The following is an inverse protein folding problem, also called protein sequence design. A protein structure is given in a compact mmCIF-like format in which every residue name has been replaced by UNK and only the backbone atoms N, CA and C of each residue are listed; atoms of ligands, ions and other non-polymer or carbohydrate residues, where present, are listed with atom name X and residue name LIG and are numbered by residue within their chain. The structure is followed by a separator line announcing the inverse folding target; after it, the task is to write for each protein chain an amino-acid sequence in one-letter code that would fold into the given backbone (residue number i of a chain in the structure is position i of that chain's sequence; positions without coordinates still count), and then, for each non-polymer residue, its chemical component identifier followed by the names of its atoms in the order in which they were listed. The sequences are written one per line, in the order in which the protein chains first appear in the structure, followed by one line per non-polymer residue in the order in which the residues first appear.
data_IF_806488782998
#
_entry.id   IF_806488782998
#
_cell.length_a   1.000
_cell.length_b   1.000
_cell.length_c   1.000
_cell.angle_alpha   90.00
_cell.angle_beta   90.00
_cell.angle_gamma   90.00
#
_symmetry.space_group_name_H-M   'P 1'
#
loop_
_entity.id
_entity.type
_entity.pdbx_description
1 polymer ?
#
# COMPACT_ATOMS: atom_id res chain seq x y z
N UNK A 1 79.47 21.41 24.21
CA UNK A 1 80.39 19.74 24.08
C UNK A 1 80.27 19.36 22.43
N UNK A 2 79.92 19.98 21.24
CA UNK A 2 80.15 19.88 20.21
C UNK A 2 81.76 20.10 19.32
N UNK A 3 82.07 21.27 20.41
CA UNK A 3 83.19 21.53 20.08
C UNK A 3 84.52 21.20 20.44
N UNK A 4 83.93 20.86 21.73
CA UNK A 4 85.11 20.41 22.93
C UNK A 4 85.86 19.03 22.64
N UNK A 5 87.31 19.36 22.20
CA UNK A 5 88.18 18.04 22.08
C UNK A 5 88.11 17.30 23.39
N UNK A 6 87.46 17.41 24.15
CA UNK A 6 87.78 16.39 25.67
C UNK A 6 86.14 16.40 25.65
N UNK A 7 84.99 16.27 26.15
CA UNK A 7 83.77 16.31 26.52
C UNK A 7 83.80 15.78 27.95
N UNK A 8 83.40 16.23 29.22
CA UNK A 8 83.40 15.84 30.10
C UNK A 8 81.98 15.03 30.37
N UNK A 9 82.35 13.19 30.78
CA UNK A 9 81.40 12.22 30.67
C UNK A 9 79.73 13.11 31.83
N UNK A 10 79.96 14.21 32.95
CA UNK A 10 79.12 14.07 33.10
C UNK A 10 78.26 15.17 32.49
N UNK A 11 78.96 16.26 31.53
CA UNK A 11 78.31 17.17 30.91
C UNK A 11 77.27 16.61 29.89
N UNK A 12 77.81 14.86 29.01
CA UNK A 12 77.33 14.43 28.17
C UNK A 12 76.09 13.69 28.66
N UNK A 13 76.26 13.26 29.98
CA UNK A 13 75.57 12.68 30.47
C UNK A 13 73.88 13.93 31.29
N UNK A 14 74.42 14.76 31.55
CA UNK A 14 73.27 15.73 31.87
C UNK A 14 72.65 16.67 30.42
N UNK A 15 73.14 16.59 29.15
CA UNK A 15 72.60 16.99 27.52
C UNK A 15 71.80 15.86 27.24
N UNK A 16 72.66 14.56 27.54
CA UNK A 16 71.20 13.40 27.31
C UNK A 16 70.39 13.11 28.20
N UNK A 17 70.53 13.31 29.48
CA UNK A 17 68.91 13.76 30.57
C UNK A 17 68.19 14.85 29.58
N UNK A 18 68.55 15.81 29.85
CA UNK A 18 67.77 16.86 29.15
C UNK A 18 66.75 16.84 27.73
N UNK A 19 67.90 16.10 26.91
CA UNK A 19 67.20 15.47 26.11
C UNK A 19 66.21 14.05 25.90
N UNK A 20 66.17 13.24 26.57
CA UNK A 20 65.58 12.33 27.20
C UNK A 20 64.29 12.51 27.72
N UNK A 21 64.54 13.60 29.00
CA UNK A 21 63.23 14.62 29.63
C UNK A 21 62.78 15.17 28.52
N UNK A 22 63.11 16.21 27.44
CA UNK A 22 62.72 16.94 26.70
C UNK A 22 61.91 16.11 25.53
N UNK A 23 61.93 14.94 24.93
CA UNK A 23 61.64 13.89 23.77
C UNK A 23 60.43 13.35 24.88
N UNK A 24 60.53 12.85 26.21
CA UNK A 24 60.00 12.37 26.88
C UNK A 24 58.69 12.25 27.01
N UNK A 25 58.26 14.03 27.54
CA UNK A 25 57.42 14.88 27.31
C UNK A 25 56.90 15.04 25.76
N UNK A 26 57.40 15.38 25.09
CA UNK A 26 56.79 15.62 23.68
C UNK A 26 56.22 14.22 23.17
N UNK A 27 56.55 12.89 23.41
CA UNK A 27 55.78 11.82 23.15
C UNK A 27 54.94 11.17 24.16
N UNK A 28 54.91 11.62 25.40
CA UNK A 28 53.80 11.83 26.49
C UNK A 28 52.37 12.71 25.51
N UNK A 29 53.10 13.71 25.36
CA UNK A 29 52.00 14.88 24.68
C UNK A 29 51.61 14.61 23.30
N UNK A 30 52.01 14.03 22.59
CA UNK A 30 51.62 13.51 21.06
C UNK A 30 50.74 11.93 21.51
N UNK A 31 51.09 11.12 22.47
CA UNK A 31 49.89 9.92 22.59
C UNK A 31 48.62 10.34 23.18
N UNK A 32 48.55 11.61 23.96
CA UNK A 32 47.58 12.47 24.50
C UNK A 32 46.84 12.95 23.75
N UNK A 33 47.07 13.71 22.65
CA UNK A 33 46.68 14.29 21.23
C UNK A 33 45.85 13.36 20.96
N UNK A 34 47.07 12.17 20.26
CA UNK A 34 46.42 11.15 19.14
C UNK A 34 45.28 9.90 20.25
N UNK A 35 45.18 10.05 21.35
CA UNK A 35 43.82 9.66 22.31
C UNK A 35 42.68 10.45 21.89
N UNK A 36 43.18 11.39 22.47
CA UNK A 36 42.32 12.54 22.48
C UNK A 36 41.19 12.65 21.09
N UNK A 37 41.87 12.77 19.50
CA UNK A 37 41.79 12.64 18.66
C UNK A 37 40.46 11.46 18.16
N UNK A 38 41.28 10.61 18.58
CA UNK A 38 40.33 9.12 18.12
C UNK A 38 39.04 9.46 19.18
N UNK A 39 38.91 9.90 20.14
CA UNK A 39 37.58 9.87 21.10
C UNK A 39 37.05 10.91 20.32
N UNK A 40 37.33 12.23 19.68
CA UNK A 40 36.29 12.91 19.29
C UNK A 40 36.16 12.59 18.30
N UNK A 41 37.13 12.38 16.96
CA UNK A 41 36.38 10.99 16.19
C UNK A 41 35.49 10.59 16.00
N UNK A 42 35.55 9.64 17.32
CA UNK A 42 34.29 8.42 17.28
C UNK A 42 33.01 9.08 17.74
N UNK A 43 32.86 10.10 18.39
CA UNK A 43 32.37 11.05 19.10
C UNK A 43 31.31 11.56 17.50
N UNK A 44 31.91 12.51 16.99
CA UNK A 44 31.16 12.89 15.84
C UNK A 44 31.08 11.71 15.05
N UNK A 45 31.29 10.50 15.05
CA UNK A 45 30.86 9.40 14.40
C UNK A 45 29.42 8.91 15.04
N UNK A 46 29.58 9.11 16.03
CA UNK A 46 28.15 8.65 16.74
C UNK A 46 27.37 9.54 16.53
N UNK A 47 27.72 10.74 16.62
CA UNK A 47 26.83 12.05 16.39
C UNK A 47 26.05 11.50 15.15
N UNK A 48 26.64 12.19 14.30
CA UNK A 48 26.18 11.49 13.09
C UNK A 48 25.25 10.47 12.58
N UNK A 49 25.38 9.29 13.50
CA UNK A 49 25.09 8.29 13.37
C UNK A 49 23.16 8.73 14.23
N UNK A 50 23.61 9.39 14.76
CA UNK A 50 22.07 9.49 15.80
C UNK A 50 21.05 10.67 14.96
N UNK A 51 21.77 11.72 14.42
CA UNK A 51 21.33 12.21 13.09
C UNK A 51 20.89 11.69 12.00
N UNK A 52 21.62 10.88 11.37
CA UNK A 52 21.70 10.03 10.32
C UNK A 52 19.97 9.18 10.56
N UNK A 53 19.86 8.69 11.89
CA UNK A 53 18.68 8.37 12.43
C UNK A 53 17.63 9.12 12.53
N UNK A 54 17.50 9.63 13.23
CA UNK A 54 16.21 10.42 13.10
C UNK A 54 15.93 11.27 11.94
N UNK A 55 16.72 11.70 10.92
CA UNK A 55 16.47 11.71 9.69
C UNK A 55 15.52 10.77 8.69
N UNK A 56 15.69 9.52 8.80
CA UNK A 56 15.76 8.59 8.34
C UNK A 56 14.26 7.96 8.86
N UNK A 57 14.17 7.84 10.07
CA UNK A 57 12.69 7.66 10.94
C UNK A 57 11.80 8.67 10.46
N UNK A 58 12.21 10.23 10.51
CA UNK A 58 11.10 11.53 10.29
C UNK A 58 11.13 11.25 8.61
N UNK A 59 11.81 11.18 7.70
CA UNK A 59 11.33 10.61 6.62
C UNK A 59 10.37 8.88 6.79
N UNK A 60 10.63 8.22 7.19
CA UNK A 60 9.84 7.22 6.95
C UNK A 60 8.54 7.10 7.65
N UNK A 61 8.56 7.63 8.41
CA UNK A 61 6.79 8.17 9.71
C UNK A 61 6.50 9.22 8.41
N UNK A 62 7.01 10.40 8.05
CA UNK A 62 6.21 11.19 6.69
C UNK A 62 5.66 10.80 5.76
N UNK A 63 6.54 9.50 5.22
CA UNK A 63 6.04 8.53 4.00
C UNK A 63 4.79 7.91 4.12
N UNK A 64 4.71 7.06 5.44
CA UNK A 64 3.54 6.51 6.24
C UNK A 64 2.44 6.85 6.01
N UNK A 65 2.91 8.56 6.20
CA UNK A 65 1.57 9.47 6.71
C UNK A 65 0.98 10.29 5.29
N UNK A 66 1.47 10.21 4.52
CA UNK A 66 1.40 10.17 3.44
C UNK A 66 0.45 9.50 2.86
N UNK A 67 0.75 8.28 2.83
CA UNK A 67 -0.24 7.21 1.51
C UNK A 67 -1.16 6.45 2.94
N UNK A 68 -1.30 6.86 4.15
CA UNK A 68 -2.79 6.36 5.35
C UNK A 68 -4.00 6.89 4.01
N UNK A 69 -3.87 7.98 4.39
CA UNK A 69 -5.40 8.50 3.46
C UNK A 69 -6.02 7.77 2.50
N UNK A 70 -4.67 8.00 1.75
CA UNK A 70 -5.38 7.20 0.13
C UNK A 70 -5.66 5.50 0.39
N UNK A 71 -4.80 4.46 1.30
CA UNK A 71 -5.18 3.33 1.67
C UNK A 71 -6.34 3.33 2.53
N UNK A 72 -6.68 4.29 3.19
CA UNK A 72 -7.77 4.85 3.83
C UNK A 72 -9.46 4.65 3.39
N UNK A 73 -9.27 5.62 1.96
CA UNK A 73 -10.26 5.79 1.15
C UNK A 73 -11.04 4.54 0.73
N UNK A 74 -11.82 4.74 0.62
CA UNK A 74 -13.45 3.94 0.55
C UNK A 74 -14.47 4.43 -0.46
N UNK A 75 -14.77 4.65 -1.78
CA UNK A 75 -15.74 5.49 -2.71
C UNK A 75 -16.55 4.45 -3.08
N UNK A 76 -17.51 4.15 -2.79
CA UNK A 76 -18.69 3.36 -3.40
C UNK A 76 -19.45 3.74 -5.03
N UNK A 77 -18.97 4.81 -5.48
CA UNK A 77 -19.55 5.16 -6.34
C UNK A 77 -18.61 4.91 -8.00
N UNK A 78 -17.36 4.46 -7.66
CA UNK A 78 -16.85 3.89 -8.38
C UNK A 78 -17.41 3.42 -9.59
N UNK A 79 -17.06 3.33 -10.80
CA UNK A 79 -17.21 2.22 -12.72
C UNK A 79 -16.39 1.62 -11.93
N UNK A 80 -16.57 0.32 -12.54
CA UNK A 80 -15.48 -0.85 -13.31
C UNK A 80 -14.42 -0.44 -13.35
N UNK A 81 -14.36 0.58 -14.66
CA UNK A 81 -12.91 0.91 -15.53
C UNK A 81 -12.16 1.67 -13.38
N UNK A 82 -12.59 2.41 -13.05
CA UNK A 82 -11.72 3.30 -11.89
C UNK A 82 -11.54 2.28 -10.89
N UNK A 83 -12.26 1.16 -10.30
CA UNK A 83 -11.63 0.20 -9.51
C UNK A 83 -10.32 -0.29 -9.79
N UNK A 84 -10.63 -0.89 -11.16
CA UNK A 84 -9.70 -1.45 -12.12
C UNK A 84 -7.84 -0.50 -12.03
N UNK A 85 -8.33 0.73 -12.59
CA UNK A 85 -7.31 1.72 -12.05
C UNK A 85 -6.81 1.75 -11.24
N UNK A 86 -7.27 1.81 -9.34
CA UNK A 86 -7.10 1.93 -8.39
C UNK A 86 -6.56 0.52 -8.01
N UNK A 87 -7.10 -0.10 -8.84
CA UNK A 87 -6.10 -2.25 -8.43
C UNK A 87 -5.00 -1.85 -9.18
N UNK A 88 -4.39 -1.80 -10.05
CA UNK A 88 -2.93 -1.19 -11.08
C UNK A 88 -1.92 -0.30 -10.32
N UNK A 89 -2.72 1.08 -9.68
CA UNK A 89 -2.50 1.81 -8.99
C UNK A 89 -1.57 1.49 -7.40
N UNK A 90 -2.56 0.45 -7.01
CA UNK A 90 -1.98 -0.53 -5.84
C UNK A 90 -0.61 -0.79 -6.01
N UNK A 91 -1.05 -1.48 -7.37
CA UNK A 91 -0.37 -2.89 -7.59
C UNK A 91 1.19 -2.43 -7.76
N UNK A 92 1.22 -0.94 -8.74
CA UNK A 92 2.47 0.05 -9.32
C UNK A 92 2.84 0.18 -7.36
N UNK A 93 2.00 0.81 -6.74
CA UNK A 93 2.95 1.29 -5.08
C UNK A 93 3.22 -0.04 -4.44
N UNK A 94 2.72 -1.19 -4.63
CA UNK A 94 3.72 -2.34 -3.57
C UNK A 94 4.50 -2.81 -4.68
N UNK A 95 4.78 -2.27 -5.75
CA UNK A 95 6.29 -2.65 -6.92
C UNK A 95 7.11 -1.72 -6.61
N UNK A 96 6.97 -0.52 -6.66
CA UNK A 96 8.16 0.54 -6.81
C UNK A 96 8.17 1.51 -5.81
N UNK A 97 7.16 1.69 -5.37
CA UNK A 97 6.60 2.57 -4.15
C UNK A 97 7.67 2.01 -2.41
N UNK A 98 6.63 1.28 -1.85
CA UNK A 98 7.14 0.48 -0.84
C UNK A 98 8.39 -0.62 -1.26
N UNK A 99 9.09 -0.86 -1.95
CA UNK A 99 10.47 -1.61 -1.43
C UNK A 99 11.51 -0.92 -1.04
N UNK A 100 11.47 0.16 -1.92
CA UNK A 100 13.09 1.00 -0.96
C UNK A 100 12.66 1.67 0.61
N UNK A 101 11.29 1.55 0.82
CA UNK A 101 10.96 2.13 2.15
C UNK A 101 11.30 0.98 3.01
N UNK A 102 10.95 -0.16 2.65
CA UNK A 102 11.42 -1.77 3.49
C UNK A 102 13.18 -1.55 3.79
N UNK A 103 13.65 -1.24 2.91
CA UNK A 103 15.18 -1.17 2.66
C UNK A 103 15.74 -0.31 3.82
N UNK A 104 15.17 0.88 3.82
CA UNK A 104 15.40 2.30 4.45
C UNK A 104 14.93 1.75 5.93
N UNK A 105 13.81 0.97 6.43
CA UNK A 105 13.13 0.49 7.31
C UNK A 105 14.14 -0.84 8.33
N UNK A 106 14.81 -1.33 7.34
CA UNK A 106 15.96 -2.27 7.65
C UNK A 106 17.52 -1.68 8.10
N UNK A 107 18.25 -0.75 7.48
CA UNK A 107 18.99 0.22 7.68
C UNK A 107 18.68 1.17 8.68
N UNK A 108 17.48 1.76 8.94
CA UNK A 108 17.40 1.88 10.71
C UNK A 108 17.21 1.78 11.66
N UNK A 109 17.06 0.22 11.42
CA UNK A 109 16.87 -0.74 12.62
C UNK A 109 18.80 -1.39 12.59
N UNK A 110 18.77 -1.44 11.59
CA UNK A 110 20.57 -2.36 11.73
C UNK A 110 21.20 -0.83 12.04
N UNK A 111 21.00 1.03 12.00
CA UNK A 111 21.56 1.78 12.71
C UNK A 111 21.93 1.92 13.77
N UNK A 112 20.55 2.08 14.39
CA UNK A 112 20.08 1.42 15.65
C UNK A 112 20.76 0.94 16.83
N UNK A 113 20.62 -0.30 16.13
CA UNK A 113 21.40 -1.68 16.99
C UNK A 113 22.99 -1.12 16.65
N UNK A 114 23.47 -0.81 16.00
CA UNK A 114 25.07 -0.82 15.79
C UNK A 114 25.74 0.56 16.96
N UNK A 115 24.34 1.74 16.72
CA UNK A 115 24.81 2.90 17.76
C UNK A 115 24.52 2.36 19.13
N UNK A 116 23.71 1.63 19.12
CA UNK A 116 23.67 1.03 20.98
C UNK A 116 24.65 0.41 21.28
N UNK A 117 25.21 -0.25 20.23
CA UNK A 117 26.29 -1.34 20.36
C UNK A 117 27.83 -0.64 20.56
N UNK A 118 28.15 0.62 19.75
CA UNK A 118 29.34 1.13 19.81
C UNK A 118 29.05 2.12 21.22
N UNK A 119 28.00 2.94 21.54
CA UNK A 119 27.81 3.51 22.97
C UNK A 119 28.02 2.82 23.94
N UNK A 120 27.53 1.42 24.26
CA UNK A 120 27.87 0.43 25.17
C UNK A 120 29.18 -0.04 25.07
N UNK A 121 30.13 -0.33 24.06
CA UNK A 121 31.44 -0.81 24.29
C UNK A 121 32.21 0.84 24.60
N UNK A 122 31.26 1.53 24.69
CA UNK A 122 32.22 3.16 24.99
C UNK A 122 31.69 3.27 26.21
N UNK A 123 31.19 2.82 27.24
CA UNK A 123 30.63 2.70 28.54
C UNK A 123 29.66 4.21 28.36
N UNK A 124 29.03 4.49 27.57
CA UNK A 124 28.19 5.89 27.28
C UNK A 124 26.75 5.45 27.24
N UNK A 125 25.75 6.36 28.05
CA UNK A 125 24.21 6.29 27.96
C UNK A 125 23.72 5.69 26.75
N UNK A 126 22.96 4.93 26.69
CA UNK A 126 22.14 4.27 25.46
C UNK A 126 21.53 5.41 24.64
N UNK A 127 21.46 5.40 23.37
CA UNK A 127 20.75 6.64 22.44
C UNK A 127 19.18 6.22 22.45
N UNK A 128 18.75 7.46 23.13
CA UNK A 128 17.30 7.35 23.21
C UNK A 128 17.08 8.73 22.35
N UNK A 129 15.96 8.31 20.71
CA UNK A 129 15.53 8.70 20.27
C UNK A 129 14.15 9.72 20.60
N UNK A 130 14.10 10.66 19.44
CA UNK A 130 12.82 11.79 20.32
C UNK A 130 11.55 10.62 19.68
N UNK A 131 11.10 11.18 20.81
CA UNK A 131 9.35 10.88 21.31
C UNK A 131 8.34 10.42 20.07
N UNK A 132 8.02 9.38 19.11
CA UNK A 132 7.36 8.83 18.23
C UNK A 132 8.47 8.60 17.51
N UNK A 133 9.72 8.49 17.47
CA UNK A 133 10.59 8.01 16.49
C UNK A 133 11.44 6.71 17.44
N UNK A 134 11.22 6.45 18.73
CA UNK A 134 11.44 4.67 18.85
C UNK A 134 11.32 3.33 17.75
N UNK A 135 12.19 2.46 17.80
CA UNK A 135 11.93 1.78 16.99
C UNK A 135 10.27 0.67 17.36
N UNK A 136 9.84 0.72 18.43
CA UNK A 136 8.52 0.50 18.41
C UNK A 136 7.35 1.49 17.91
N UNK A 137 7.42 2.47 17.88
CA UNK A 137 6.84 3.43 17.52
C UNK A 137 6.48 3.52 15.62
N UNK A 138 7.76 2.91 14.94
CA UNK A 138 8.17 2.58 13.72
C UNK A 138 7.92 1.68 13.26
N UNK A 139 7.97 0.31 14.27
CA UNK A 139 7.35 -0.91 13.89
C UNK A 139 5.58 -0.86 14.17
N UNK A 140 5.61 0.20 14.78
CA UNK A 140 3.97 0.02 14.93
C UNK A 140 2.78 0.86 13.61
N UNK A 141 3.80 1.72 13.49
CA UNK A 141 2.97 2.42 12.28
C UNK A 141 3.02 1.90 11.05
N UNK A 142 4.10 0.93 10.81
CA UNK A 142 4.34 0.09 9.52
C UNK A 142 3.41 -0.40 9.51
N UNK A 143 3.08 -1.82 11.00
CA UNK A 143 2.04 -2.13 11.14
C UNK A 143 0.84 -2.03 10.41
N UNK A 144 0.53 -1.00 11.16
CA UNK A 144 -0.86 0.08 10.51
C UNK A 144 -0.86 0.37 9.48
N UNK A 145 0.12 0.18 8.62
CA UNK A 145 0.32 0.80 7.17
C UNK A 145 -0.04 -0.99 6.68
N UNK A 146 0.50 -1.79 6.54
CA UNK A 146 0.61 -3.31 6.20
C UNK A 146 -1.30 -3.50 6.38
N UNK A 147 -1.54 -3.17 7.84
CA UNK A 147 -3.00 -4.13 7.80
C UNK A 147 -3.74 -2.48 7.14
N UNK A 148 -3.77 -1.72 6.47
CA UNK A 148 -4.28 -0.55 5.88
C UNK A 148 -4.72 -1.03 4.23
N UNK A 149 -3.23 -1.61 3.60
CA UNK A 149 -3.15 -2.34 2.58
C UNK A 149 -3.65 -3.15 2.20
N UNK A 150 -3.62 -3.97 3.53
CA UNK A 150 -4.61 -5.51 3.36
C UNK A 150 -6.00 -5.24 3.22
N UNK A 151 -6.69 -4.29 4.02
CA UNK A 151 -8.15 -3.70 4.10
C UNK A 151 -8.09 -2.99 2.72
N UNK A 152 -7.35 -2.35 2.03
CA UNK A 152 -7.84 -1.37 0.89
C UNK A 152 -7.65 -2.52 -0.43
N UNK A 153 -6.55 -3.44 -0.14
CA UNK A 153 -6.50 -4.57 -1.58
C UNK A 153 -7.86 -5.12 -1.60
N UNK A 154 -8.47 -6.07 -0.35
CA UNK A 154 -9.54 -6.69 -0.03
C UNK A 154 -10.96 -6.12 -0.39
N UNK A 155 -11.06 -4.84 0.03
CA UNK A 155 -11.90 -3.54 -0.13
C UNK A 155 -11.87 -3.38 -1.85
N UNK A 156 -10.78 -3.20 -2.64
CA UNK A 156 -10.83 -3.23 -4.02
C UNK A 156 -11.66 -4.44 -5.03
N UNK A 157 -10.62 -5.74 -4.01
CA UNK A 157 -11.23 -7.09 -5.11
C UNK A 157 -12.84 -7.22 -4.87
N UNK A 158 -13.32 -6.99 -4.07
CA UNK A 158 -14.92 -7.20 -3.16
C UNK A 158 -15.73 -6.28 -4.04
N UNK A 159 -15.06 -4.88 -4.01
CA UNK A 159 -16.20 -4.19 -5.28
C UNK A 159 -15.72 -4.52 -6.90
N UNK A 160 -14.97 -4.90 -7.07
CA UNK A 160 -14.90 -5.41 -8.37
C UNK A 160 -15.69 -6.44 -8.94
N UNK A 161 -15.43 -7.32 -7.79
CA UNK A 161 -16.57 -8.46 -8.48
C UNK A 161 -18.06 -8.33 -7.95
N UNK A 162 -18.11 -7.07 -7.12
CA UNK A 162 -19.77 -6.28 -7.23
C UNK A 162 -19.53 -5.84 -8.42
N UNK A 163 -19.00 -5.02 -8.92
CA UNK A 163 -19.60 -4.49 -9.90
C UNK A 163 -19.18 -5.00 -11.36
N UNK A 164 -18.76 -6.26 -11.68
CA UNK A 164 -18.86 -7.20 -12.35
C UNK A 164 -20.16 -7.58 -12.23
N UNK A 165 -20.35 -8.26 -11.14
CA UNK A 165 -21.79 -9.16 -10.88
C UNK A 165 -23.00 -8.26 -11.71
N UNK A 166 -23.01 -6.85 -11.21
CA UNK A 166 -23.78 -5.65 -11.36
C UNK A 166 -23.79 -5.74 -12.79
N UNK A 167 -22.68 -5.25 -14.16
CA UNK A 167 -22.51 -5.35 -15.23
C UNK A 167 -23.54 -6.61 -15.81
N UNK A 168 -22.95 -8.15 -15.27
CA UNK A 168 -23.72 -9.21 -16.03
C UNK A 168 -25.05 -9.12 -15.62
N UNK A 169 -25.74 -8.50 -13.97
CA UNK A 169 -26.66 -8.86 -14.02
C UNK A 169 -27.75 -7.75 -14.97
N UNK A 170 -26.89 -6.28 -15.64
CA UNK A 170 -28.10 -5.65 -15.89
C UNK A 170 -27.80 -5.75 -17.74
N UNK A 171 -26.90 -6.31 -18.30
CA UNK A 171 -27.30 -7.08 -19.69
C UNK A 171 -28.16 -7.88 -19.94
N UNK A 172 -28.16 -9.08 -18.37
CA UNK A 172 -29.04 -10.27 -18.48
C UNK A 172 -30.67 -9.73 -18.50
N UNK A 173 -30.35 -8.42 -17.41
CA UNK A 173 -31.90 -7.72 -17.68
C UNK A 173 -32.27 -6.95 -18.89
N UNK A 174 -31.48 -6.01 -19.50
CA UNK A 174 -31.93 -5.96 -20.90
C UNK A 174 -32.52 -6.66 -21.62
N UNK A 175 -31.71 -7.68 -21.96
CA UNK A 175 -31.67 -8.99 -22.70
C UNK A 175 -33.06 -9.57 -22.25
N UNK A 176 -33.34 -10.29 -21.63
CA UNK A 176 -34.65 -10.43 -21.08
C UNK A 176 -35.90 -9.18 -21.04
N UNK A 177 -35.46 -8.55 -21.02
CA UNK A 177 -36.82 -6.96 -21.12
C UNK A 177 -37.02 -7.11 -22.87
N UNK A 178 -36.13 -6.93 -23.42
CA UNK A 178 -35.88 -6.93 -25.31
C UNK A 178 -36.76 -8.02 -25.51
N UNK A 179 -36.34 -9.30 -25.71
CA UNK A 179 -36.97 -10.40 -25.47
C UNK A 179 -38.66 -10.35 -25.29
N UNK A 180 -38.82 -9.69 -24.03
CA UNK A 180 -40.36 -9.90 -23.70
C UNK A 180 -41.19 -8.41 -23.87
N UNK A 181 -40.47 -7.17 -24.97
CA UNK A 181 -41.08 -6.47 -25.19
C UNK A 181 -41.24 -7.00 -26.82
N UNK A 182 -40.52 -7.22 -27.54
CA UNK A 182 -40.50 -8.22 -28.73
C UNK A 182 -41.87 -9.41 -29.12
N UNK A 183 -41.77 -10.27 -27.65
CA UNK A 183 -43.02 -10.67 -27.54
C UNK A 183 -44.26 -10.41 -27.57
N UNK A 184 -44.40 -9.31 -26.68
CA UNK A 184 -45.44 -8.34 -26.20
C UNK A 184 -46.33 -7.96 -27.34
N UNK A 185 -45.19 -7.35 -28.40
CA UNK A 185 -45.50 -6.49 -29.31
C UNK A 185 -46.06 -7.32 -30.52
N UNK A 186 -45.48 -8.41 -30.46
CA UNK A 186 -45.77 -9.29 -31.75
C UNK A 186 -46.99 -10.13 -31.57
N UNK A 187 -47.66 -10.22 -30.15
CA UNK A 187 -48.73 -10.92 -29.55
C UNK A 187 -50.02 -10.05 -29.59
N UNK A 188 -49.93 -8.55 -29.58
CA UNK A 188 -50.65 -7.10 -29.10
C UNK A 188 -50.82 -6.95 -30.79
N UNK A 189 -50.17 -7.30 -32.04
CA UNK A 189 -50.30 -6.96 -33.27
C UNK A 189 -51.12 -8.37 -33.89
N UNK A 190 -51.08 -9.61 -33.31
CA UNK A 190 -52.15 -10.75 -33.36
C UNK A 190 -53.25 -10.44 -32.98
N UNK A 191 -53.63 -10.04 -31.40
CA UNK A 191 -54.89 -9.79 -30.75
C UNK A 191 -55.34 -8.58 -31.86
N UNK A 192 -54.66 -7.56 -32.14
CA UNK A 192 -55.18 -5.83 -33.00
C UNK A 192 -56.00 -6.56 -34.15
N UNK A 193 -55.60 -7.46 -34.62
CA UNK A 193 -55.96 -8.24 -36.28
C UNK A 193 -57.73 -8.27 -36.45
N UNK A 194 -58.44 -7.90 -36.98
CA UNK A 194 -59.87 -7.79 -36.93
C UNK A 194 -60.20 -9.28 -37.88
N UNK A 195 -59.26 -9.87 -38.77
CA UNK A 195 -59.66 -10.73 -39.97
C UNK A 195 -60.59 -11.81 -39.47
N UNK A 196 -61.04 -12.24 -38.10
CA UNK A 196 -61.74 -12.88 -38.18
C UNK A 196 -63.55 -12.27 -37.99
N UNK A 197 -64.02 -11.19 -38.44
CA UNK A 197 -65.11 -10.45 -38.70
C UNK A 197 -65.34 -10.95 -40.34
N UNK A 198 -64.30 -11.35 -41.03
CA UNK A 198 -64.80 -11.77 -42.56
C UNK A 198 -64.30 -12.90 -43.29
N UNK A 199 -63.97 -13.69 -41.93
CA UNK A 199 -63.64 -14.88 -42.17
C UNK A 199 -64.65 -16.43 -42.09
N UNK A 200 -64.46 -17.73 -42.84
CA UNK A 200 -65.40 -18.42 -42.88
C UNK A 200 -64.75 -19.45 -41.82
N UNK A 201 -66.09 -20.28 -41.87
CA UNK A 201 -65.72 -21.11 -40.71
C UNK A 201 -64.68 -21.82 -40.54
N UNK A 202 -63.66 -22.21 -41.33
CA UNK A 202 -62.35 -22.83 -41.49
C UNK A 202 -61.55 -21.92 -40.83
N UNK A 203 -61.40 -21.09 -41.40
CA UNK A 203 -60.62 -19.53 -40.80
C UNK A 203 -60.34 -19.52 -39.41
N UNK A 204 -61.98 -19.59 -38.84
CA UNK A 204 -62.19 -19.57 -37.27
C UNK A 204 -61.97 -20.15 -36.04
N UNK A 205 -61.91 -21.71 -36.94
CA UNK A 205 -61.65 -22.39 -36.35
C UNK A 205 -59.95 -23.06 -35.91
N UNK A 206 -59.10 -22.25 -37.15
CA UNK A 206 -57.68 -22.23 -37.31
C UNK A 206 -57.55 -20.68 -36.24
N UNK A 207 -58.37 -19.80 -36.05
CA UNK A 207 -58.31 -18.65 -34.89
C UNK A 207 -58.06 -19.39 -34.00
N UNK A 208 -59.05 -20.14 -33.80
CA UNK A 208 -59.30 -20.59 -32.45
C UNK A 208 -58.53 -21.34 -31.74
N UNK A 209 -57.42 -22.23 -32.34
CA UNK A 209 -56.69 -22.97 -32.13
C UNK A 209 -55.14 -22.16 -31.90
N UNK A 210 -55.23 -21.14 -32.50
CA UNK A 210 -53.92 -20.30 -32.95
C UNK A 210 -54.40 -19.65 -30.97
N UNK A 211 -55.19 -19.20 -30.63
CA UNK A 211 -55.43 -18.51 -29.23
C UNK A 211 -55.42 -19.33 -28.28
N UNK A 212 -56.00 -20.82 -28.18
CA UNK A 212 -55.68 -21.89 -27.66
C UNK A 212 -54.24 -21.92 -27.31
N UNK A 213 -53.30 -21.87 -28.36
CA UNK A 213 -52.07 -21.82 -28.22
C UNK A 213 -51.26 -20.78 -27.45
N UNK A 214 -52.11 -19.59 -27.51
CA UNK A 214 -51.42 -18.12 -27.18
C UNK A 214 -51.35 -18.25 -25.74
N UNK A 215 -52.92 -18.64 -25.61
CA UNK A 215 -53.22 -18.80 -23.45
C UNK A 215 -52.18 -19.76 -22.73
N UNK A 216 -51.72 -20.93 -24.15
CA UNK A 216 -50.83 -21.39 -23.26
C UNK A 216 -49.64 -21.33 -22.93
N UNK A 217 -48.72 -20.81 -24.11
CA UNK A 217 -47.87 -19.87 -24.21
C UNK A 217 -47.75 -18.66 -22.75
N UNK A 218 -48.66 -18.15 -22.45
CA UNK A 218 -48.77 -17.05 -21.59
C UNK A 218 -48.32 -17.55 -20.44
N UNK A 219 -48.80 -18.53 -19.73
CA UNK A 219 -48.39 -19.51 -18.81
C UNK A 219 -46.67 -19.26 -18.51
N UNK A 220 -46.41 -19.86 -19.77
CA UNK A 220 -44.63 -20.02 -20.26
C UNK A 220 -44.06 -18.57 -19.70
N UNK A 221 -44.93 -17.63 -20.24
CA UNK A 221 -44.23 -16.01 -20.22
C UNK A 221 -44.45 -15.27 -18.73
N UNK A 222 -45.50 -16.29 -18.04
CA UNK A 222 -45.53 -15.31 -16.76
C UNK A 222 -43.72 -15.64 -15.70
N UNK A 223 -43.50 -17.00 -16.08
CA UNK A 223 -42.34 -17.43 -15.53
C UNK A 223 -41.06 -16.84 -15.80
N UNK A 224 -41.27 -15.58 -17.05
CA UNK A 224 -40.06 -15.37 -17.38
C UNK A 224 -40.28 -13.94 -17.10
N UNK A 225 -41.33 -13.48 -16.76
CA UNK A 225 -41.81 -12.19 -16.13
C UNK A 225 -41.36 -12.50 -14.42
N UNK A 226 -41.61 -12.90 -13.68
CA UNK A 226 -40.69 -13.47 -12.88
C UNK A 226 -39.45 -13.70 -12.44
N UNK A 227 -38.64 -13.89 -13.76
CA UNK A 227 -37.03 -14.02 -13.68
C UNK A 227 -36.71 -12.43 -14.13
N UNK A 228 -37.40 -11.50 -14.79
CA UNK A 228 -37.24 -10.29 -14.52
C UNK A 228 -37.07 -9.42 -13.10
N UNK A 229 -38.11 -9.97 -12.71
CA UNK A 229 -38.65 -9.36 -11.58
C UNK A 229 -37.49 -9.54 -10.35
N UNK A 230 -36.87 -11.10 -10.45
CA UNK A 230 -35.91 -11.09 -9.66
C UNK A 230 -34.92 -11.34 -9.91
N UNK A 231 -34.40 -10.32 -11.24
CA UNK A 231 -32.89 -10.10 -11.30
C UNK A 231 -33.30 -8.56 -10.84
N UNK A 232 -34.08 -7.85 -11.13
CA UNK A 232 -34.75 -6.72 -10.60
C UNK A 232 -34.34 -6.33 -9.14
N UNK A 233 -34.79 -7.21 -8.23
CA UNK A 233 -34.75 -7.22 -6.93
C UNK A 233 -33.01 -7.46 -6.13
N UNK A 234 -32.91 -8.31 -7.71
CA UNK A 234 -31.08 -8.65 -7.23
C UNK A 234 -29.84 -7.29 -7.54
N UNK A 235 -30.53 -6.40 -8.24
CA UNK A 235 -29.63 -5.47 -9.37
C UNK A 235 -29.72 -4.00 -7.59
N UNK A 236 -31.38 -4.28 -6.80
CA UNK A 236 -31.78 -3.32 -6.04
C UNK A 236 -30.66 -3.60 -4.65
N UNK A 237 -30.54 -4.77 -4.49
CA UNK A 237 -30.02 -5.70 -3.48
C UNK A 237 -28.14 -5.14 -3.66
N UNK A 238 -27.68 -5.27 -4.95
CA UNK A 238 -26.60 -4.72 -4.86
C UNK A 238 -26.01 -3.12 -5.05
N UNK A 239 -27.85 -2.53 -4.80
CA UNK A 239 -27.26 -1.16 -4.67
C UNK A 239 -26.85 -0.24 -5.74
N UNK A 240 -27.28 -0.98 -6.85
CA UNK A 240 -27.64 -0.26 -8.47
C UNK A 240 -28.45 0.93 -8.10
N UNK A 241 -27.87 1.98 -8.88
CA UNK A 241 -28.87 3.39 -8.71
C UNK A 241 -30.29 3.43 -9.81
#
# INVERSE_FOLDING_TARGET
LVYSQKPDEKSIMTYVSCFYHAFRGCHKAETAAHRICRVLKVNQENEKMMEDYESLSSDLLAWIRRWMPWLSSRSSDDTLEVVQKKLDDFRNYRRHEKPPRIEEKGKLETLFNTLQTKLRLSNRPAFMPTEGHLINDINAAWSGLEDSEKGFEEWLLCEMMRLERLEHLLEKFRRKCDLHEEWAQGKEDVLRSNDWRSSGLYKIKALRKRHEAFESDLGAHQDRVEQIAAIARELKNLKYP
#
